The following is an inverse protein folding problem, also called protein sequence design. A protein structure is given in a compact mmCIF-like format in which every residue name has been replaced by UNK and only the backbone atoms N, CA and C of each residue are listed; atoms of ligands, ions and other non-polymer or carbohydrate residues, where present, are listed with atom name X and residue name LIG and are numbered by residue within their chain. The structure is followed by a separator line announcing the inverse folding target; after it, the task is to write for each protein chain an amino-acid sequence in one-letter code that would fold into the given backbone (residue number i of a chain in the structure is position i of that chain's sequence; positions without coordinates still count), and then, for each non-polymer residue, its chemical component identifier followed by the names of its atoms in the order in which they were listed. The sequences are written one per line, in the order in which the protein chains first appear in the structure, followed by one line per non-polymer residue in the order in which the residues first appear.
data_IF_445316559433
#
_entry.id   IF_445316559433
#
_cell.length_a   1.000
_cell.length_b   1.000
_cell.length_c   1.000
_cell.angle_alpha   90.00
_cell.angle_beta   90.00
_cell.angle_gamma   90.00
#
_symmetry.space_group_name_H-M   'P 1'
#
loop_
_entity.id
_entity.type
_entity.pdbx_description
1 polymer ?
#
# COMPACT_ATOMS: atom_id res chain seq x y z
N UNK A 1 -3.54 -1.32 3.04
CA UNK A 1 -3.81 -1.46 1.06
C UNK A 1 -4.91 -0.92 1.61
N UNK A 2 -5.61 0.24 0.29
CA UNK A 2 -7.09 0.22 0.91
C UNK A 2 -7.76 -1.46 0.01
N UNK A 3 -8.78 -1.82 0.32
CA UNK A 3 -9.58 -2.79 0.56
C UNK A 3 -10.03 -3.17 -1.18
N UNK A 4 -9.79 -2.43 -1.96
CA UNK A 4 -10.48 -2.24 -2.99
C UNK A 4 -9.35 -2.27 -4.06
N UNK A 5 -8.44 -1.97 -4.21
CA UNK A 5 -7.16 -2.06 -4.57
C UNK A 5 -6.53 -3.14 -5.43
N UNK A 6 -6.51 -3.83 -6.41
CA UNK A 6 -5.95 -5.06 -6.57
C UNK A 6 -4.64 -4.75 -6.13
N UNK A 7 -4.20 -6.31 -5.39
CA UNK A 7 -2.70 -6.50 -5.42
C UNK A 7 -2.36 -7.98 -4.87
N UNK A 8 -1.71 -8.87 -5.01
CA UNK A 8 -1.33 -10.03 -4.26
C UNK A 8 -1.25 -9.98 -3.15
N UNK A 9 -2.30 -11.03 -2.10
CA UNK A 9 -2.16 -11.32 -0.90
C UNK A 9 -0.18 -10.60 -0.01
N UNK A 10 0.51 -11.00 -0.58
CA UNK A 10 1.52 -10.88 0.24
C UNK A 10 2.59 -9.49 -0.23
N UNK A 11 2.07 -8.63 -1.03
CA UNK A 11 2.92 -6.92 -1.77
C UNK A 11 2.99 -6.25 -0.65
N UNK A 12 1.98 -6.75 0.35
CA UNK A 12 2.18 -5.30 1.73
C UNK A 12 1.90 -6.34 3.22
N UNK A 13 2.77 -6.49 3.57
CA UNK A 13 2.44 -7.64 4.71
C UNK A 13 2.39 -6.77 6.10
N UNK A 14 2.02 -7.01 6.95
CA UNK A 14 2.16 -6.20 8.00
C UNK A 14 2.26 -7.37 9.30
N UNK A 15 3.39 -7.07 9.79
CA UNK A 15 3.89 -7.99 11.31
C UNK A 15 4.24 -7.28 12.56
N UNK A 16 3.20 -8.06 13.18
CA UNK A 16 3.61 -7.07 14.99
C UNK A 16 4.15 -8.23 16.05
N UNK A 17 4.87 -7.42 16.85
CA UNK A 17 5.39 -8.42 17.70
C UNK A 17 4.48 -9.00 18.97
N UNK A 18 4.38 -10.02 18.75
CA UNK A 18 3.76 -11.64 19.31
C UNK A 18 2.90 -11.91 18.91
N UNK A 19 2.65 -11.71 17.56
CA UNK A 19 2.19 -12.23 16.20
C UNK A 19 0.69 -11.86 16.37
N UNK A 20 -0.46 -12.63 15.49
CA UNK A 20 -1.70 -11.66 15.31
C UNK A 20 -2.51 -12.18 16.50
N UNK A 21 -2.39 -12.82 17.75
CA UNK A 21 -2.77 -12.58 19.24
C UNK A 21 -2.39 -11.14 19.32
N UNK A 22 -1.52 -10.25 19.60
CA UNK A 22 -1.40 -9.06 19.80
C UNK A 22 -1.98 -8.03 19.07
N UNK A 23 -2.99 -8.63 17.67
CA UNK A 23 -3.82 -7.42 17.56
C UNK A 23 -5.21 -7.35 18.24
N UNK A 24 -5.52 -8.08 19.31
CA UNK A 24 -6.58 -8.37 20.40
C UNK A 24 -6.32 -7.58 21.53
N UNK A 25 -4.99 -8.06 22.06
CA UNK A 25 -4.50 -8.27 23.29
C UNK A 25 -2.81 -8.20 23.03
N UNK A 26 -2.48 -7.57 23.91
CA UNK A 26 -1.56 -6.94 24.54
C UNK A 26 -0.47 -8.64 25.24
N UNK A 27 0.96 -8.64 24.26
CA UNK A 27 1.25 -9.73 24.77
C UNK A 27 2.80 -9.48 25.37
N UNK A 28 2.52 -9.66 27.18
CA UNK A 28 3.85 -9.46 27.55
C UNK A 28 5.52 -9.59 26.68
N UNK A 29 6.29 -8.36 26.96
CA UNK A 29 7.82 -8.52 26.59
C UNK A 29 7.79 -8.80 25.03
N UNK A 30 6.92 -8.90 24.14
CA UNK A 30 7.04 -9.30 22.70
C UNK A 30 8.00 -8.01 21.99
N UNK A 31 7.65 -6.60 22.58
CA UNK A 31 8.53 -5.47 22.04
C UNK A 31 9.83 -5.66 22.34
N UNK A 32 10.45 -6.23 23.29
CA UNK A 32 11.64 -6.24 24.12
C UNK A 32 12.28 -7.13 23.81
N UNK A 33 11.89 -8.11 22.75
CA UNK A 33 12.38 -9.21 21.73
C UNK A 33 13.19 -8.90 20.78
N UNK A 34 14.36 -8.41 20.39
CA UNK A 34 15.24 -8.34 18.89
C UNK A 34 15.26 -9.10 18.20
N UNK A 35 15.37 -10.52 18.85
CA UNK A 35 15.78 -11.93 18.08
C UNK A 35 14.50 -12.27 17.50
N UNK A 36 13.11 -11.74 18.67
CA UNK A 36 11.92 -12.09 17.32
C UNK A 36 11.78 -11.46 16.40
N UNK A 37 11.87 -10.49 15.95
CA UNK A 37 11.70 -9.10 14.92
C UNK A 37 12.75 -9.80 13.86
N UNK A 38 13.89 -10.33 13.75
CA UNK A 38 14.89 -11.30 13.30
C UNK A 38 13.86 -12.04 12.66
N UNK A 39 13.47 -12.75 13.58
CA UNK A 39 13.21 -13.93 13.23
C UNK A 39 11.79 -14.14 12.42
N UNK A 40 10.72 -13.50 13.09
CA UNK A 40 9.82 -12.74 12.14
C UNK A 40 9.86 -12.31 10.36
N UNK A 41 11.05 -12.15 10.49
CA UNK A 41 11.19 -11.52 8.76
C UNK A 41 11.83 -12.62 8.17
N UNK A 42 12.92 -13.26 8.78
CA UNK A 42 13.18 -14.89 8.34
C UNK A 42 12.10 -15.62 7.80
N UNK A 43 11.00 -15.41 8.59
CA UNK A 43 10.03 -16.65 8.33
C UNK A 43 9.28 -15.92 6.79
N UNK A 44 9.10 -14.94 7.29
CA UNK A 44 8.51 -14.67 5.47
C UNK A 44 9.32 -14.50 4.42
N UNK A 45 10.38 -14.98 4.53
CA UNK A 45 11.75 -15.13 3.51
C UNK A 45 11.88 -13.53 3.20
N UNK A 46 12.15 -12.62 3.59
CA UNK A 46 12.55 -11.47 2.88
C UNK A 46 13.99 -11.62 2.22
N UNK A 47 13.82 -10.41 1.28
CA UNK A 47 14.98 -11.00 0.23
C UNK A 47 15.42 -9.25 -0.07
N UNK A 48 16.00 -8.68 -1.04
CA UNK A 48 16.73 -7.63 -1.07
C UNK A 48 16.04 -6.98 -2.49
N UNK A 49 14.66 -7.89 -3.11
CA UNK A 49 13.98 -7.25 -3.38
C UNK A 49 12.64 -6.72 -3.21
N UNK A 50 13.18 -6.42 -1.11
CA UNK A 50 11.74 -6.09 -0.68
C UNK A 50 11.86 -4.94 0.01
N UNK A 51 11.20 -4.05 0.53
CA UNK A 51 11.39 -3.04 1.66
C UNK A 51 10.75 -3.30 2.35
N UNK A 52 11.51 -3.14 4.02
CA UNK A 52 10.98 -3.51 5.48
C UNK A 52 10.94 -1.71 6.24
N UNK A 53 10.16 -1.65 6.50
CA UNK A 53 9.49 -0.18 7.20
C UNK A 53 9.42 -0.24 8.71
N UNK A 54 10.56 -0.57 9.46
CA UNK A 54 10.34 -0.36 11.21
C UNK A 54 9.63 0.79 11.70
N UNK A 55 8.27 0.39 12.57
CA UNK A 55 7.80 1.89 12.85
C UNK A 55 7.48 1.05 14.23
N UNK A 56 8.45 2.36 15.32
CA UNK A 56 8.46 2.69 16.59
C UNK A 56 7.88 4.03 17.10
N UNK A 57 7.05 4.72 17.67
CA UNK A 57 6.99 5.40 18.13
C UNK A 57 8.05 6.28 19.12
N UNK A 58 8.69 5.50 19.80
CA UNK A 58 9.53 5.39 20.63
C UNK A 58 11.54 5.33 19.89
N UNK A 59 10.93 5.15 19.14
CA UNK A 59 12.44 4.87 17.86
C UNK A 59 13.27 3.67 18.79
N UNK A 60 12.82 2.95 19.94
CA UNK A 60 14.08 2.47 20.81
C UNK A 60 13.52 1.05 20.50
N UNK A 61 12.29 0.75 20.04
CA UNK A 61 12.07 -0.34 20.68
C UNK A 61 12.69 -1.78 20.09
N UNK A 62 13.03 -2.83 20.52
CA UNK A 62 14.08 -3.55 20.46
C UNK A 62 13.61 -4.79 19.33
N UNK A 63 12.36 -5.49 19.51
CA UNK A 63 11.79 -6.06 18.35
C UNK A 63 12.14 -5.44 16.78
N UNK A 64 11.75 -3.73 16.83
CA UNK A 64 11.82 -3.22 15.75
C UNK A 64 13.13 -2.88 15.14
N UNK A 65 14.14 -3.02 16.09
CA UNK A 65 15.79 -2.76 15.94
C UNK A 65 16.32 -4.26 15.25
N UNK A 66 15.59 -5.17 16.03
CA UNK A 66 16.67 -6.56 15.34
C UNK A 66 15.60 -7.08 14.03
N UNK A 67 14.67 -6.23 13.50
CA UNK A 67 13.78 -6.70 12.48
C UNK A 67 14.72 -5.77 11.19
N UNK A 68 14.78 -4.64 11.57
CA UNK A 68 15.82 -3.82 10.96
C UNK A 68 17.42 -4.33 10.42
N UNK A 69 17.87 -5.10 11.41
CA UNK A 69 19.19 -5.35 11.24
C UNK A 69 19.07 -6.65 10.50
N UNK A 70 18.08 -7.20 10.20
CA UNK A 70 18.05 -8.53 9.75
C UNK A 70 17.74 -8.38 8.02
N UNK A 71 16.81 -7.52 7.83
CA UNK A 71 16.30 -6.69 6.62
C UNK A 71 17.62 -5.99 6.21
N UNK A 72 18.73 -5.21 6.87
CA UNK A 72 20.00 -5.06 6.22
C UNK A 72 20.73 -5.85 5.84
N UNK A 73 20.78 -6.97 6.95
CA UNK A 73 21.79 -7.96 6.56
C UNK A 73 21.49 -8.88 5.45
N UNK A 74 20.34 -8.75 4.74
CA UNK A 74 19.77 -9.68 4.26
C UNK A 74 19.85 -8.82 2.19
N UNK A 75 20.13 -7.19 2.78
CA UNK A 75 20.21 -6.35 1.49
C UNK A 75 19.22 -6.46 1.27
N UNK A 76 18.03 -6.03 2.19
CA UNK A 76 16.25 -5.38 1.44
C UNK A 76 16.36 -4.14 2.11
N UNK A 77 15.66 -3.09 1.22
CA UNK A 77 15.79 -1.59 1.44
C UNK A 77 14.97 -1.54 2.76
N UNK A 78 15.56 -0.63 3.80
CA UNK A 78 14.92 -0.30 4.91
C UNK A 78 14.42 1.12 5.07
N UNK A 79 13.23 1.23 6.15
CA UNK A 79 13.11 2.55 6.54
C UNK A 79 12.30 2.60 7.67
N UNK A 80 12.57 3.70 8.53
CA UNK A 80 12.33 3.91 10.02
C UNK A 80 11.07 4.79 9.97
N UNK A 81 10.17 4.42 11.18
CA UNK A 81 9.12 6.00 11.09
C UNK A 81 9.09 5.89 12.88
N UNK A 82 9.63 6.66 13.11
CA UNK A 82 9.66 7.26 14.62
C UNK A 82 9.06 8.89 15.05
N UNK A 83 8.63 8.64 16.29
CA UNK A 83 8.20 10.28 16.61
C UNK A 83 9.55 11.01 17.65
N UNK A 84 10.72 10.06 17.77
CA UNK A 84 11.89 11.21 18.02
C UNK A 84 13.01 11.34 17.15
N UNK A 85 13.78 12.50 17.13
CA UNK A 85 14.72 13.34 16.17
C UNK A 85 15.84 11.94 16.25
N UNK A 86 16.08 11.29 15.25
CA UNK A 86 17.92 10.54 15.67
C UNK A 86 17.84 9.50 16.85
N UNK A 87 16.92 8.78 16.64
CA UNK A 87 16.78 7.47 17.01
C UNK A 87 17.60 6.27 16.75
N UNK A 88 17.61 5.31 17.49
CA UNK A 88 18.11 4.27 17.27
C UNK A 88 17.60 3.51 15.46
N UNK A 89 16.53 3.61 15.78
CA UNK A 89 15.69 2.84 14.45
C UNK A 89 16.32 3.72 13.31
N UNK A 90 16.56 5.15 13.47
CA UNK A 90 16.49 5.96 12.53
C UNK A 90 18.20 6.04 11.97
N UNK A 91 18.72 5.34 12.83
CA UNK A 91 20.51 5.67 12.43
C UNK A 91 20.76 4.11 11.22
N UNK A 92 19.64 3.02 11.89
CA UNK A 92 19.84 1.73 11.13
C UNK A 92 19.06 2.02 9.73
N UNK A 93 18.02 2.26 9.18
CA UNK A 93 17.40 2.77 8.03
C UNK A 93 18.21 3.71 6.95
N UNK A 94 18.01 2.93 6.13
CA UNK A 94 18.48 3.67 4.87
C UNK A 94 17.37 5.01 4.59
N UNK A 95 16.74 5.19 4.58
CA UNK A 95 15.24 6.60 5.02
C UNK A 95 14.64 6.46 6.48
N UNK A 96 15.28 7.76 7.29
CA UNK A 96 14.49 7.98 8.22
C UNK A 96 13.28 8.63 7.70
N UNK A 97 11.87 8.43 8.86
CA UNK A 97 10.56 9.45 8.67
C UNK A 97 10.65 9.59 9.98
N UNK A 98 11.34 10.83 10.85
CA UNK A 98 11.42 11.19 12.15
C UNK A 98 9.86 12.55 11.76
N UNK A 99 8.82 12.08 12.68
CA UNK A 99 7.90 12.91 12.62
C UNK A 99 7.17 13.46 14.57
N UNK A 100 8.51 14.36 14.41
CA UNK A 100 8.00 14.61 16.12
C UNK A 100 7.22 15.40 16.19
N UNK A 101 6.14 14.90 16.99
CA UNK A 101 4.96 15.44 17.41
C UNK A 101 4.95 15.82 18.73
N UNK A 102 5.93 16.23 19.46
CA UNK A 102 5.87 16.86 20.94
C UNK A 102 5.14 16.15 22.09
N UNK A 103 4.98 16.04 23.05
CA UNK A 103 4.82 15.39 24.48
C UNK A 103 3.35 15.08 23.95
N UNK A 104 2.79 14.53 24.13
CA UNK A 104 1.38 13.61 24.96
C UNK A 104 0.79 14.20 25.29
N UNK A 105 -0.68 14.15 25.19
CA UNK A 105 -1.76 14.88 26.13
C UNK A 105 -1.83 14.26 27.41
N UNK A 106 -1.61 12.94 27.02
CA UNK A 106 -1.48 12.14 28.36
C UNK A 106 -0.29 10.90 28.02
N UNK A 107 0.61 11.47 29.11
CA UNK A 107 2.43 11.33 29.30
C UNK A 107 2.56 9.88 28.84
N UNK A 108 3.29 9.61 27.81
CA UNK A 108 3.77 8.12 27.48
C UNK A 108 2.54 7.59 26.62
N UNK A 109 1.52 8.02 26.36
CA UNK A 109 0.18 7.50 25.28
C UNK A 109 0.53 7.61 24.21
N UNK A 110 1.44 7.31 23.79
CA UNK A 110 1.86 7.23 22.16
C UNK A 110 0.89 7.22 21.00
N UNK A 111 -0.30 5.95 21.47
CA UNK A 111 -1.29 5.81 20.29
C UNK A 111 -1.87 6.87 19.97
N UNK A 112 -2.03 8.39 20.70
CA UNK A 112 -2.40 9.51 20.19
C UNK A 112 -1.76 9.52 19.09
N UNK A 113 -0.88 11.31 18.97
CA UNK A 113 -0.61 11.53 18.28
C UNK A 113 0.45 10.61 17.19
N UNK A 114 1.27 10.41 18.43
CA UNK A 114 2.39 9.70 17.54
C UNK A 114 1.80 8.74 16.56
N UNK A 115 0.72 7.71 17.25
CA UNK A 115 -0.05 6.43 16.29
C UNK A 115 -1.06 7.20 15.25
N UNK A 116 -1.17 8.70 15.43
CA UNK A 116 -1.84 8.87 14.29
C UNK A 116 -0.96 9.35 12.92
N UNK A 117 -0.01 10.06 13.08
CA UNK A 117 1.44 10.68 12.31
C UNK A 117 1.57 9.05 11.78
N UNK A 118 1.88 8.07 12.77
CA UNK A 118 2.27 7.03 11.70
C UNK A 118 1.40 6.49 11.18
N UNK A 119 0.02 6.49 11.23
CA UNK A 119 -1.31 5.87 10.56
C UNK A 119 -1.22 6.98 9.28
N UNK A 120 -0.92 8.22 9.15
CA UNK A 120 -0.57 9.15 8.13
C UNK A 120 0.26 8.91 7.11
N UNK A 121 1.73 8.59 7.93
CA UNK A 121 2.81 8.33 7.07
C UNK A 121 2.60 7.09 6.14
N UNK A 122 2.23 5.92 6.71
CA UNK A 122 1.79 4.76 6.27
C UNK A 122 1.20 5.09 4.64
N UNK A 123 -0.18 5.59 5.04
CA UNK A 123 -0.96 5.85 4.12
C UNK A 123 -0.16 6.04 2.96
N UNK A 124 0.43 7.71 3.17
CA UNK A 124 1.04 8.16 2.28
C UNK A 124 1.89 7.16 1.56
N UNK A 125 2.60 6.45 2.07
CA UNK A 125 3.83 5.40 1.12
C UNK A 125 3.08 4.33 0.56
N UNK A 126 1.96 3.82 1.05
CA UNK A 126 0.95 2.81 0.26
C UNK A 126 0.08 3.73 -0.67
N UNK A 127 -0.51 4.74 -0.67
CA UNK A 127 -1.20 5.65 -1.66
C UNK A 127 -0.17 5.61 -2.50
N UNK A 128 1.15 6.13 -2.23
CA UNK A 128 1.80 6.51 -3.59
C UNK A 128 2.49 5.83 -4.11
N UNK A 129 3.13 4.45 -3.42
CA UNK A 129 3.45 3.59 -4.05
C UNK A 129 2.22 2.89 -5.31
N UNK A 130 0.89 2.14 -4.94
CA UNK A 130 0.20 2.26 -6.05
C UNK A 130 -0.22 3.30 -7.01
N UNK A 131 -0.24 4.23 -7.05
CA UNK A 131 -0.07 5.21 -7.82
C UNK A 131 1.06 5.23 -8.82
N UNK A 132 2.30 5.31 -8.23
CA UNK A 132 3.32 4.80 -8.91
C UNK A 132 3.23 3.24 -9.62
N UNK A 133 2.50 2.72 -9.24
CA UNK A 133 2.21 1.19 -9.89
C UNK A 133 0.76 1.04 -11.30
N UNK A 134 0.68 2.36 -11.28
CA UNK A 134 -0.18 2.50 -12.15
C UNK A 134 -1.70 1.99 -11.91
N UNK A 135 -2.02 1.67 -10.64
CA UNK A 135 -3.08 1.27 -10.27
C UNK A 135 -4.52 2.90 -9.68
N UNK A 136 -3.82 4.29 -10.18
CA UNK A 136 -4.83 5.20 -10.69
C UNK A 136 -4.61 5.71 -11.91
N UNK A 137 -5.68 6.68 -12.38
CA UNK A 137 -5.89 7.78 -13.59
C UNK A 137 -6.27 8.90 -12.87
N UNK A 138 -5.83 9.88 -12.84
CA UNK A 138 -5.55 11.33 -12.55
C UNK A 138 -5.78 11.00 -11.26
N UNK A 139 -7.10 11.83 -10.47
CA UNK A 139 -7.22 11.27 -9.28
C UNK A 139 -8.03 10.13 -8.78
N UNK A 140 -8.76 9.41 -10.14
CA UNK A 140 -9.37 8.05 -9.66
C UNK A 140 -8.74 6.62 -9.54
N UNK A 141 -9.01 5.51 -8.45
CA UNK A 141 -8.88 4.44 -8.72
C UNK A 141 -9.52 4.06 -9.87
N UNK A 142 -8.90 3.64 -10.51
CA UNK A 142 -8.75 2.47 -11.66
C UNK A 142 -8.67 1.02 -11.68
N UNK A 143 -7.54 0.48 -10.51
CA UNK A 143 -7.84 -1.13 -10.86
C UNK A 143 -8.20 -1.93 -9.20
N UNK A 144 -9.89 -1.69 -9.89
CA UNK A 144 -11.08 -1.68 -8.68
C UNK A 144 -11.69 -3.08 -9.64
N UNK A 145 -12.28 -4.11 -9.11
CA UNK A 145 -13.32 -5.26 -9.78
C UNK A 145 -14.29 -4.91 -8.91
N UNK A 146 -15.68 -4.82 -9.76
CA UNK A 146 -16.93 -5.10 -8.92
C UNK A 146 -17.39 -5.96 -8.33
N UNK A 147 -16.88 -6.58 -7.46
CA UNK A 147 -17.61 -7.94 -6.53
C UNK A 147 -19.09 -7.89 -5.97
N UNK A 148 -19.69 -6.52 -5.49
CA UNK A 148 -20.73 -6.47 -4.86
C UNK A 148 -21.10 -5.08 -5.56
N UNK A 149 -23.03 -5.04 -5.67
CA UNK A 149 -23.26 -3.88 -5.91
C UNK A 149 -22.75 -2.54 -5.48
N UNK A 150 -22.26 -2.51 -4.63
CA UNK A 150 -21.63 -1.02 -4.21
C UNK A 150 -20.63 -0.90 -4.89
N UNK A 151 -19.83 -1.78 -5.49
CA UNK A 151 -18.65 -1.94 -6.11
C UNK A 151 -18.70 -1.76 -7.63
N UNK A 152 -19.88 -2.39 -8.10
CA UNK A 152 -20.43 -2.32 -9.06
C UNK A 152 -21.22 -0.72 -9.74
N UNK A 153 -21.57 -0.12 -8.83
CA UNK A 153 -21.99 1.39 -8.98
C UNK A 153 -21.01 1.94 -8.47
N UNK A 154 -19.80 2.34 -8.27
CA UNK A 154 -18.34 2.97 -8.15
C UNK A 154 -18.21 2.99 -9.46
N UNK A 155 -17.44 1.37 -9.82
CA UNK A 155 -17.34 1.27 -11.39
C UNK A 155 -17.89 2.05 -12.16
N UNK A 156 -18.88 1.75 -12.25
CA UNK A 156 -19.89 2.62 -13.20
C UNK A 156 -19.23 4.38 -13.05
N UNK A 157 -19.26 4.56 -12.05
CA UNK A 157 -19.16 6.06 -11.82
C UNK A 157 -17.81 6.50 -12.17
N UNK A 158 -16.78 5.76 -11.81
CA UNK A 158 -15.63 5.66 -12.25
C UNK A 158 -14.92 5.81 -13.77
N UNK A 159 -16.12 4.90 -14.54
CA UNK A 159 -15.67 5.05 -15.68
C UNK A 159 -16.66 6.44 -16.17
N UNK A 160 -17.52 6.55 -15.62
CA UNK A 160 -18.23 7.90 -16.63
C UNK A 160 -17.23 9.19 -16.09
N UNK A 161 -17.14 9.57 -15.07
CA UNK A 161 -16.01 10.21 -14.47
C UNK A 161 -15.05 10.47 -14.95
N UNK A 162 -14.48 9.49 -15.77
CA UNK A 162 -13.41 9.37 -16.46
C UNK A 162 -13.39 9.35 -18.17
N UNK A 163 -14.34 9.62 -18.67
CA UNK A 163 -14.76 9.66 -19.89
C UNK A 163 -15.67 10.35 -21.00
N UNK A 164 -16.54 10.82 -19.17
CA UNK A 164 -17.44 11.94 -20.08
C UNK A 164 -19.05 10.72 -20.31
N UNK A 165 -19.23 9.69 -20.59
CA UNK A 165 -20.46 8.94 -20.74
C UNK A 165 -21.28 8.42 -19.97
N UNK A 166 -22.69 8.34 -20.78
CA UNK A 166 -23.55 7.88 -19.47
C UNK A 166 -23.53 6.85 -19.29
N UNK A 167 -24.75 6.18 -18.26
CA UNK A 167 -24.36 5.11 -17.39
C UNK A 167 -24.89 3.81 -18.59
N UNK A 168 -25.52 4.13 -19.36
CA UNK A 168 -25.64 2.37 -19.85
C UNK A 168 -24.32 2.36 -20.79
N UNK A 169 -23.90 3.23 -21.41
CA UNK A 169 -22.34 3.21 -22.06
C UNK A 169 -21.02 2.65 -21.50
N UNK A 170 -21.07 3.46 -19.80
CA UNK A 170 -20.35 2.67 -19.30
C UNK A 170 -20.47 1.26 -18.57
N UNK A 171 -21.80 0.63 -18.14
CA UNK A 171 -22.25 -0.22 -17.85
C UNK A 171 -21.31 -1.75 -19.00
N UNK A 172 -21.79 -1.23 -20.38
CA UNK A 172 -21.85 -1.98 -21.93
C UNK A 172 -20.18 -2.08 -21.67
N UNK A 173 -19.57 -0.83 -21.63
CA UNK A 173 -18.19 -1.46 -21.81
C UNK A 173 -17.32 -1.93 -20.56
N UNK A 174 -18.11 -2.05 -19.33
CA UNK A 174 -17.61 -2.61 -18.38
C UNK A 174 -18.06 -4.26 -18.67
N UNK A 175 -18.79 -4.55 -18.96
CA UNK A 175 -19.48 -5.81 -19.24
C UNK A 175 -18.72 -6.38 -20.30
N UNK A 176 -18.26 -5.53 -21.46
CA UNK A 176 -17.28 -6.25 -22.05
C UNK A 176 -16.18 -6.34 -21.83
N UNK A 177 -15.68 -6.08 -20.80
CA UNK A 177 -14.24 -6.24 -20.29
C UNK A 177 -14.01 -7.28 -19.29
N UNK A 178 -15.61 -8.07 -18.64
CA UNK A 178 -15.12 -8.89 -17.37
C UNK A 178 -15.23 -7.80 -16.53
N UNK A 179 -15.88 -6.71 -16.30
CA UNK A 179 -15.50 -6.08 -14.93
C UNK A 179 -14.64 -5.10 -14.28
N UNK A 180 -13.71 -5.34 -15.39
CA UNK A 180 -12.27 -4.56 -15.43
C UNK A 180 -12.42 -2.91 -15.29
N UNK A 181 -12.35 -1.62 -14.75
CA UNK A 181 -12.87 -0.55 -14.95
C UNK A 181 -11.63 -0.12 -15.73
N UNK A 182 -10.35 -0.32 -15.36
CA UNK A 182 -9.39 -0.21 -16.21
C UNK A 182 -9.03 -0.33 -17.67
N UNK A 183 -9.73 -1.23 -18.13
CA UNK A 183 -9.95 -1.59 -19.78
C UNK A 183 -11.05 -1.09 -20.19
N UNK A 184 -12.51 -0.84 -18.89
CA UNK A 184 -13.52 -0.18 -19.80
C UNK A 184 -13.47 1.14 -20.32
N UNK A 185 -12.52 1.97 -19.49
CA UNK A 185 -11.93 2.80 -19.45
C UNK A 185 -11.35 3.46 -21.18
N UNK A 186 -10.73 2.36 -21.28
CA UNK A 186 -9.37 2.32 -22.21
C UNK A 186 -10.58 2.05 -23.39
N UNK A 187 -11.49 1.19 -23.36
CA UNK A 187 -12.28 0.92 -24.66
C UNK A 187 -13.26 2.02 -24.81
N UNK A 188 -13.57 2.40 -24.00
CA UNK A 188 -14.27 3.72 -24.43
C UNK A 188 -13.84 4.75 -24.30
N UNK A 189 -12.48 5.48 -24.52
CA UNK A 189 -11.30 6.59 -25.01
C UNK A 189 -11.10 6.14 -26.16
N UNK A 190 -11.10 4.76 -26.49
CA UNK A 190 -9.72 4.53 -27.30
C UNK A 190 -10.34 4.01 -28.96
N UNK A 191 -11.48 3.47 -28.55
CA UNK A 191 -12.42 2.40 -29.26
C UNK A 191 -11.56 1.02 -29.60
N UNK A 192 -10.66 0.67 -28.98
CA UNK A 192 -10.00 -0.77 -29.26
C UNK A 192 -11.07 -2.21 -28.80
N UNK A 193 -11.08 -2.55 -29.59
CA UNK A 193 -12.04 -4.05 -29.68
C UNK A 193 -11.47 -4.65 -27.98
N UNK A 194 -12.98 -4.89 -27.20
CA UNK A 194 -12.69 -4.93 -25.70
C UNK A 194 -11.63 -6.28 -25.55
N UNK A 195 -11.87 -7.45 -26.56
CA UNK A 195 -10.66 -8.68 -26.10
C UNK A 195 -9.34 -8.41 -26.47
N UNK A 196 -8.28 -7.07 -27.16
CA UNK A 196 -7.90 -6.60 -26.79
C UNK A 196 -6.98 -5.96 -25.99
N UNK A 197 -8.42 -4.99 -24.89
CA UNK A 197 -7.96 -4.40 -23.83
C UNK A 197 -6.94 -4.46 -22.72
N UNK A 198 -6.77 -5.98 -22.16
CA UNK A 198 -6.23 -6.55 -21.45
C UNK A 198 -5.38 -7.04 -22.00
N UNK A 199 -4.65 -7.30 -23.39
CA UNK A 199 -3.29 -7.35 -23.88
C UNK A 199 -2.60 -5.73 -24.16
N UNK A 200 -3.81 -5.03 -24.07
CA UNK A 200 -3.06 -3.39 -24.46
C UNK A 200 -2.46 -2.94 -23.04
N UNK A 201 -3.15 -3.00 -21.96
CA UNK A 201 -3.15 -2.44 -20.77
C UNK A 201 -1.74 -3.66 -20.39
N UNK A 202 -1.42 -4.61 -20.61
CA UNK A 202 -0.39 -5.44 -19.78
C UNK A 202 1.04 -5.04 -20.84
N UNK A 203 0.90 -4.85 -22.07
CA UNK A 203 1.82 -4.06 -23.18
C UNK A 203 2.65 -2.24 -22.25
N UNK A 204 1.23 -1.92 -22.14
CA UNK A 204 1.59 -0.26 -21.02
C UNK A 204 2.11 -0.63 -19.40
N UNK A 205 2.57 -1.94 -19.07
CA UNK A 205 2.86 -2.16 -17.77
C UNK A 205 1.79 -1.48 -16.67
N UNK A 206 0.60 -1.99 -17.23
CA UNK A 206 -0.64 -1.89 -16.18
C UNK A 206 -0.87 -0.07 -16.38
N UNK A 207 -0.32 0.75 -16.72
CA UNK A 207 -0.46 2.28 -16.73
C UNK A 207 -1.57 2.66 -18.27
N UNK A 208 -2.48 2.98 -17.09
CA UNK A 208 -3.70 3.43 -18.31
C UNK A 208 -3.61 4.54 -19.58
N UNK A 209 -2.97 5.25 -18.77
CA UNK A 209 -2.28 6.84 -19.49
C UNK A 209 -1.57 6.25 -21.03
N UNK A 210 -0.73 5.47 -20.41
CA UNK A 210 0.36 4.84 -21.66
C UNK A 210 -0.74 4.18 -22.67
N UNK A 211 -0.92 3.68 -22.49
CA UNK A 211 -2.33 2.31 -22.97
C UNK A 211 -3.28 3.41 -24.01
N UNK A 212 -3.79 4.55 -23.62
CA UNK A 212 -4.62 5.66 -23.99
C UNK A 212 -3.51 6.33 -25.45
N UNK A 213 -2.55 6.82 -24.95
CA UNK A 213 -1.53 7.79 -25.67
C UNK A 213 -0.85 6.51 -26.61
N UNK A 214 -1.01 5.09 -26.70
CA UNK A 214 -0.66 4.23 -27.48
C UNK A 214 -2.02 3.97 -28.63
N UNK A 215 -3.02 4.02 -28.10
CA UNK A 215 -4.58 3.25 -29.11
C UNK A 215 -5.28 4.49 -29.67
N UNK A 216 -4.99 5.54 -28.90
CA UNK A 216 -5.92 6.88 -29.74
C UNK A 216 -5.82 7.46 -29.98
#
# INVERSE_FOLDING_TARGET
MPAHVRHSPGLVVGIIAGGTQAIQKPVEYAEDNATAGARDLHDISVTEADAVVGISASGRTPYVIGALEEARSRGAFTASIACNHASPISKLADVAIDVVVGPEFVAGSTRLKAGTAQKLVLNMISTLAMVKLGKTYGNLMVDLRATNNKLLARSQRTIQHATGVDAETAIRALDSVGGSVKAAILVVLTGIDPGQAKSALDEAGGFLRKAIEKHG
#
